data_IF_443639174802
#
_entry.id   IF_443639174802
#
_cell.length_a   1.000
_cell.length_b   1.000
_cell.length_c   1.000
_cell.angle_alpha   90.00
_cell.angle_beta   90.00
_cell.angle_gamma   90.00
#
_symmetry.space_group_name_H-M   'P 1'
#
loop_
_entity.id
_entity.type
_entity.pdbx_description
1 polymer ?
#
# COMPACT_ATOMS: atom_id res chain seq x y z
N UNK A 1 21.71 -12.26 -1.90
CA UNK A 1 21.70 -11.44 -3.33
C UNK A 1 21.57 -10.27 -2.99
N UNK A 2 22.08 -9.04 -3.33
CA UNK A 2 21.59 -7.51 -3.30
C UNK A 2 20.17 -7.64 -3.64
N UNK A 3 19.05 -6.60 -2.77
CA UNK A 3 17.53 -6.25 -3.41
C UNK A 3 17.56 -4.76 -3.68
N UNK A 4 17.08 -4.30 -4.54
CA UNK A 4 16.15 -3.41 -4.64
C UNK A 4 14.78 -3.53 -4.75
N UNK A 5 14.12 -2.35 -3.58
CA UNK A 5 12.98 -2.28 -2.93
C UNK A 5 12.36 -0.93 -3.78
N UNK A 6 10.94 -0.84 -4.37
CA UNK A 6 10.31 0.39 -4.26
C UNK A 6 8.99 0.26 -3.26
N UNK A 7 8.71 1.15 -2.63
CA UNK A 7 8.04 1.58 -1.56
C UNK A 7 6.95 2.80 -2.02
N UNK A 8 5.81 2.92 -2.16
CA UNK A 8 5.27 3.92 -1.93
C UNK A 8 4.43 4.27 -0.84
N UNK A 9 4.14 5.83 -0.38
CA UNK A 9 3.32 5.95 0.78
C UNK A 9 4.48 6.39 1.83
N UNK A 10 5.90 6.49 1.55
CA UNK A 10 7.25 6.30 2.24
C UNK A 10 7.33 7.32 3.11
N UNK A 11 6.32 8.16 3.28
CA UNK A 11 7.03 9.43 4.03
C UNK A 11 6.37 9.14 5.63
N UNK A 12 5.37 8.56 5.46
CA UNK A 12 4.59 8.67 6.83
C UNK A 12 4.58 6.52 7.42
N UNK A 13 3.88 6.84 8.33
CA UNK A 13 2.88 5.23 8.83
C UNK A 13 3.69 3.99 8.37
N UNK A 14 3.19 3.05 7.96
CA UNK A 14 4.27 1.68 7.92
C UNK A 14 4.75 1.47 6.30
N UNK A 15 4.60 2.59 5.25
CA UNK A 15 5.55 2.87 4.62
C UNK A 15 7.26 3.69 4.81
N UNK A 16 7.00 3.90 5.64
CA UNK A 16 7.98 4.47 6.33
C UNK A 16 8.64 3.98 7.36
N UNK A 17 7.96 2.61 7.97
CA UNK A 17 8.53 1.74 9.03
C UNK A 17 9.24 0.51 7.96
N UNK A 18 8.65 0.67 6.52
CA UNK A 18 9.23 -0.88 6.22
C UNK A 18 10.27 0.10 5.33
N UNK A 19 10.43 1.45 4.83
CA UNK A 19 11.71 2.34 4.32
C UNK A 19 13.02 2.09 5.22
N UNK A 20 12.50 2.16 6.88
CA UNK A 20 13.57 2.35 7.60
C UNK A 20 14.13 0.64 8.04
N UNK A 21 13.19 -0.46 8.16
CA UNK A 21 13.54 -1.37 8.10
C UNK A 21 14.80 -2.56 6.68
N UNK A 22 14.29 -2.06 5.90
CA UNK A 22 14.65 -2.60 4.82
C UNK A 22 16.13 -1.53 4.90
N UNK A 23 16.15 -0.61 5.02
CA UNK A 23 17.56 0.52 4.79
C UNK A 23 18.95 -0.01 5.60
N UNK A 24 17.91 -0.54 7.01
CA UNK A 24 19.07 -1.60 7.96
C UNK A 24 19.90 -2.55 7.98
N UNK A 25 18.99 -3.56 6.61
CA UNK A 25 19.70 -4.93 6.41
C UNK A 25 20.68 -4.39 4.89
N UNK A 26 21.91 -5.63 5.27
CA UNK A 26 22.72 -5.39 4.56
C UNK A 26 22.51 -6.06 3.00
N UNK A 27 21.46 -6.74 3.26
CA UNK A 27 21.12 -7.32 1.63
C UNK A 27 20.26 -6.10 1.12
N UNK A 28 19.60 -5.14 1.41
CA UNK A 28 19.20 -4.06 0.71
C UNK A 28 20.49 -3.24 -0.18
N UNK A 29 20.14 -3.13 -1.23
CA UNK A 29 21.50 -2.30 -2.18
C UNK A 29 21.13 -0.88 -2.48
N UNK A 30 19.62 -0.84 -2.98
CA UNK A 30 18.44 0.35 -3.62
C UNK A 30 16.90 0.09 -2.17
N UNK A 31 17.08 1.44 -2.63
CA UNK A 31 15.21 1.38 -2.26
C UNK A 31 14.62 2.95 -3.17
N UNK A 32 13.99 2.76 -3.67
CA UNK A 32 13.09 3.98 -4.20
C UNK A 32 11.97 4.05 -3.72
N UNK A 33 11.88 5.41 -2.79
CA UNK A 33 10.91 5.52 -2.21
C UNK A 33 9.99 6.91 -2.98
N UNK A 34 8.81 6.35 -3.05
CA UNK A 34 7.46 7.97 -3.41
C UNK A 34 6.58 7.97 -2.31
N UNK A 35 6.34 9.11 -2.53
CA UNK A 35 5.52 9.81 -1.60
C UNK A 35 4.78 11.17 -2.27
N UNK A 36 4.25 11.54 -1.75
CA UNK A 36 3.70 13.19 -2.38
C UNK A 36 4.05 14.11 -1.41
N UNK A 37 4.95 13.68 -0.35
CA UNK A 37 5.14 14.43 0.80
C UNK A 37 7.07 13.90 1.14
N UNK A 38 7.55 14.99 1.19
CA UNK A 38 9.32 14.62 1.25
C UNK A 38 9.75 13.50 2.55
N UNK A 39 10.57 12.51 2.04
CA UNK A 39 10.84 11.66 3.70
C UNK A 39 11.49 12.94 4.64
N UNK A 40 11.12 12.11 5.87
CA UNK A 40 12.23 12.67 6.84
C UNK A 40 13.47 12.91 7.29
N UNK A 41 13.80 13.96 7.53
CA UNK A 41 14.92 14.66 7.31
C UNK A 41 15.80 13.65 7.99
N UNK A 42 15.94 12.86 8.62
CA UNK A 42 16.72 12.14 9.56
C UNK A 42 16.97 10.72 8.56
N UNK A 43 16.28 10.53 7.77
CA UNK A 43 16.54 9.64 6.85
C UNK A 43 17.00 9.38 4.99
N UNK A 44 17.02 10.85 5.12
CA UNK A 44 17.33 11.76 3.28
C UNK A 44 19.14 10.90 3.36
N UNK A 45 19.77 10.85 4.55
CA UNK A 45 21.32 10.91 4.47
C UNK A 45 21.79 9.38 4.46
N UNK A 46 20.63 8.73 3.75
CA UNK A 46 21.49 7.31 3.16
C UNK A 46 21.94 7.12 1.62
N UNK A 47 22.92 6.61 1.29
CA UNK A 47 23.25 6.26 -0.09
C UNK A 47 22.60 5.51 -0.41
N UNK A 48 21.71 4.61 -0.11
CA UNK A 48 20.80 3.51 -0.18
C UNK A 48 19.06 4.18 -0.99
N UNK A 49 18.77 5.16 -0.28
CA UNK A 49 17.80 5.61 -1.23
C UNK A 49 17.63 7.04 -1.45
N UNK A 50 16.78 6.49 -2.82
CA UNK A 50 16.18 7.94 -4.01
C UNK A 50 14.99 8.34 -3.23
N UNK A 51 14.75 9.05 -3.33
CA UNK A 51 13.38 9.57 -2.59
C UNK A 51 12.48 10.64 -4.50
N UNK A 52 11.43 10.28 -4.37
CA UNK A 52 11.20 11.03 -5.59
C UNK A 52 9.48 11.30 -5.17
N UNK A 53 9.20 12.47 -5.24
CA UNK A 53 8.06 13.21 -5.24
C UNK A 53 6.98 12.84 -6.68
N UNK A 54 5.97 12.00 -6.04
CA UNK A 54 5.28 11.65 -7.02
C UNK A 54 3.46 11.31 -6.98
N UNK A 55 2.84 11.52 -7.71
CA UNK A 55 1.16 11.86 -6.61
C UNK A 55 1.44 10.35 -8.13
N UNK A 56 0.79 9.29 -7.61
CA UNK A 56 0.44 8.00 -7.60
C UNK A 56 -0.70 7.79 -9.11
N UNK A 57 -1.52 8.81 -9.12
CA UNK A 57 -2.10 9.13 -9.75
C UNK A 57 -2.09 9.91 -11.09
N UNK A 58 -0.32 10.28 -11.41
CA UNK A 58 0.21 11.30 -12.66
C UNK A 58 0.89 9.86 -13.16
N UNK A 59 -0.12 9.67 -13.78
CA UNK A 59 0.71 8.12 -14.88
C UNK A 59 2.07 8.70 -15.38
N UNK A 60 1.72 10.25 -16.44
CA UNK A 60 3.11 10.69 -16.83
C UNK A 60 4.53 10.96 -15.94
N UNK A 61 4.10 11.12 -14.23
CA UNK A 61 5.28 11.12 -13.54
C UNK A 61 6.02 9.86 -12.88
N UNK A 62 5.35 8.82 -13.15
CA UNK A 62 5.39 7.47 -12.88
C UNK A 62 6.03 6.72 -13.96
N UNK A 63 6.34 6.87 -15.16
CA UNK A 63 6.17 6.78 -16.99
C UNK A 63 7.91 7.14 -16.76
N UNK A 64 7.87 8.52 -16.42
CA UNK A 64 9.40 9.40 -16.51
C UNK A 64 10.38 8.64 -15.41
N UNK A 65 9.80 8.32 -14.23
CA UNK A 65 10.67 7.74 -13.30
C UNK A 65 11.39 6.25 -13.51
N UNK A 66 10.17 5.02 -14.19
CA UNK A 66 10.18 4.22 -14.92
C UNK A 66 11.09 3.78 -15.96
N UNK A 67 11.07 5.19 -17.12
CA UNK A 67 12.00 5.05 -17.79
C UNK A 67 14.09 5.70 -17.47
N UNK A 68 13.92 5.79 -16.35
CA UNK A 68 15.16 6.44 -15.72
C UNK A 68 15.77 5.57 -14.67
N UNK A 69 14.83 4.17 -14.43
CA UNK A 69 15.20 2.61 -14.11
C UNK A 69 15.14 1.80 -15.05
N UNK A 70 14.78 1.77 -16.39
CA UNK A 70 15.09 0.89 -17.16
C UNK A 70 16.08 -0.32 -17.20
N UNK A 71 15.41 -1.34 -17.18
CA UNK A 71 16.43 -2.49 -16.83
C UNK A 71 17.01 -2.75 -15.36
N UNK A 72 16.56 -2.07 -14.56
CA UNK A 72 17.04 -2.08 -13.31
C UNK A 72 15.71 -2.91 -12.28
N UNK A 73 16.31 -4.07 -12.14
CA UNK A 73 15.09 -5.10 -11.47
C UNK A 73 15.00 -4.52 -10.05
N UNK A 74 13.81 -4.77 -9.70
CA UNK A 74 12.75 -4.16 -8.84
C UNK A 74 11.89 -5.95 -7.94
N UNK A 75 12.99 -6.09 -6.91
CA UNK A 75 12.94 -7.56 -6.43
C UNK A 75 11.91 -7.14 -5.20
N UNK A 76 11.20 -6.02 -4.80
CA UNK A 76 10.46 -6.15 -4.17
C UNK A 76 9.42 -4.84 -4.48
N UNK A 77 8.09 -4.59 -4.59
CA UNK A 77 7.13 -3.58 -4.43
C UNK A 77 6.48 -3.50 -3.45
N UNK A 78 6.32 -2.66 -2.23
CA UNK A 78 5.56 -2.37 -1.74
C UNK A 78 5.28 -1.10 -1.75
N UNK A 79 3.63 -1.59 -2.24
CA UNK A 79 2.27 -0.25 -1.94
C UNK A 79 2.04 -0.24 -0.98
N UNK A 80 2.18 0.91 -0.45
CA UNK A 80 1.67 1.51 1.13
C UNK A 80 0.59 3.26 0.94
N UNK A 81 0.82 3.41 0.03
CA UNK A 81 -0.21 4.88 -0.20
C UNK A 81 -1.44 4.08 -0.35
N UNK A 82 -2.70 5.14 0.40
CA UNK A 82 -4.02 5.09 -0.04
C UNK A 82 -4.41 6.23 1.14
N UNK A 83 -5.58 6.24 1.01
CA UNK A 83 -6.54 7.41 2.10
C UNK A 83 -7.38 6.66 2.60
N UNK A 84 -7.76 7.29 3.28
CA UNK A 84 -9.69 6.34 4.28
C UNK A 84 -10.93 6.80 3.57
N UNK A 85 -10.56 7.99 2.84
CA UNK A 85 -11.83 8.87 2.61
C UNK A 85 -12.78 9.21 3.23
N UNK A 86 -12.70 9.68 4.29
CA UNK A 86 -13.80 10.51 5.45
C UNK A 86 -13.95 11.67 4.92
N UNK A 87 -15.35 12.24 5.21
CA UNK A 87 -15.72 13.24 4.97
C UNK A 87 -14.90 14.17 6.05
N UNK A 88 -14.39 15.51 5.51
CA UNK A 88 -13.15 15.77 6.24
C UNK A 88 -14.27 16.87 7.50
N UNK A 89 -14.95 17.38 7.02
CA UNK A 89 -15.58 18.81 7.78
C UNK A 89 -16.40 17.56 9.51
N UNK A 90 -16.69 16.36 8.83
CA UNK A 90 -16.87 15.75 10.22
C UNK A 90 -15.94 15.24 11.03
N UNK A 91 -14.87 14.85 10.41
CA UNK A 91 -13.86 14.12 10.67
C UNK A 91 -13.03 15.25 11.35
N UNK A 92 -12.92 16.61 11.40
CA UNK A 92 -12.29 17.23 11.97
C UNK A 92 -13.03 17.87 13.02
N UNK A 93 -14.33 17.92 12.91
CA UNK A 93 -15.15 18.08 13.92
C UNK A 93 -15.52 17.28 15.10
N UNK A 94 -15.95 16.22 14.33
CA UNK A 94 -15.95 15.13 15.56
C UNK A 94 -15.13 14.20 16.14
N UNK A 95 -13.92 13.84 15.24
CA UNK A 95 -13.03 13.18 15.81
C UNK A 95 -13.30 11.65 15.73
N UNK A 96 -14.22 11.22 15.34
CA UNK A 96 -14.81 10.03 14.89
C UNK A 96 -15.14 9.03 13.21
N UNK A 97 -14.36 8.57 12.99
CA UNK A 97 -14.50 7.35 11.66
C UNK A 97 -15.39 7.16 11.49
N UNK A 98 -16.35 6.40 12.35
CA UNK A 98 -17.75 5.67 11.98
C UNK A 98 -19.10 7.14 11.65
N UNK A 99 -18.66 8.23 12.57
CA UNK A 99 -19.81 9.48 12.22
C UNK A 99 -19.28 9.93 10.76
N UNK A 100 -17.91 9.38 10.25
CA UNK A 100 -17.69 10.69 8.82
C UNK A 100 -17.56 9.82 7.69
N UNK A 101 -18.46 8.45 7.98
CA UNK A 101 -18.00 7.40 6.56
C UNK A 101 -19.06 6.65 7.08
N UNK A 102 -20.28 7.39 7.41
CA UNK A 102 -22.14 6.78 7.10
C UNK A 102 -22.47 7.56 6.09
N UNK A 103 -23.28 6.25 5.26
CA UNK A 103 -24.36 6.67 4.01
C UNK A 103 -24.69 7.93 4.36
N UNK A 104 -25.33 8.46 5.33
CA UNK A 104 -25.72 9.75 5.31
C UNK A 104 -24.80 11.02 4.70
N UNK A 105 -23.71 11.08 5.53
CA UNK A 105 -22.72 12.05 4.69
C UNK A 105 -21.63 12.19 4.24
N UNK A 106 -21.71 10.92 3.50
CA UNK A 106 -20.88 10.40 2.32
C UNK A 106 -20.98 11.01 0.98
N UNK A 107 -20.44 11.60 0.34
CA UNK A 107 -20.56 11.99 -0.88
C UNK A 107 -20.01 11.25 -2.33
N UNK A 108 -20.51 11.30 -3.55
CA UNK A 108 -19.89 10.72 -4.50
C UNK A 108 -18.34 11.33 -4.53
N UNK A 109 -18.01 12.53 -4.72
CA UNK A 109 -16.67 13.11 -4.75
C UNK A 109 -16.30 12.50 -3.84
N UNK A 110 -16.33 12.48 -2.32
CA UNK A 110 -15.11 11.82 -2.02
C UNK A 110 -14.85 9.91 -2.24
N UNK A 111 -15.80 9.28 -2.68
CA UNK A 111 -15.60 7.99 -3.24
C UNK A 111 -14.58 7.98 -4.62
N UNK A 112 -15.05 8.62 -5.12
CA UNK A 112 -14.66 8.70 -6.47
C UNK A 112 -12.71 9.13 -6.38
N UNK A 113 -12.48 10.49 -5.50
CA UNK A 113 -11.23 10.59 -4.99
C UNK A 113 -10.65 9.35 -4.26
N UNK A 114 -11.74 8.01 -3.41
CA UNK A 114 -10.71 7.71 -3.03
C UNK A 114 -10.78 6.25 -3.75
N UNK A 115 -11.23 6.27 -4.63
CA UNK A 115 -11.37 5.10 -5.56
C UNK A 115 -10.03 5.61 -6.56
N UNK A 116 -9.74 6.70 -6.90
CA UNK A 116 -8.71 6.97 -7.47
C UNK A 116 -7.76 6.51 -7.06
N UNK A 117 -7.37 7.29 -5.93
CA UNK A 117 -6.39 6.90 -4.79
C UNK A 117 -5.91 5.69 -4.89
N UNK A 118 -6.83 4.83 -4.24
CA UNK A 118 -6.69 3.52 -3.57
C UNK A 118 -6.73 2.50 -4.47
N UNK A 119 -7.24 2.66 -5.69
CA UNK A 119 -7.48 1.50 -6.74
C UNK A 119 -6.62 2.03 -8.37
N UNK A 120 -6.75 3.33 -8.77
CA UNK A 120 -6.41 3.42 -9.92
C UNK A 120 -4.42 4.03 -9.57
N UNK A 121 -4.55 4.46 -8.77
CA UNK A 121 -3.10 4.82 -8.81
C UNK A 121 -2.52 3.62 -8.30
N UNK A 122 -3.02 2.53 -7.27
CA UNK A 122 -2.39 1.37 -7.33
C UNK A 122 -2.14 0.76 -8.89
N UNK A 123 -3.05 0.60 -9.42
CA UNK A 123 -3.07 0.09 -10.95
C UNK A 123 -1.60 0.85 -11.63
N UNK A 124 -1.90 2.23 -11.56
CA UNK A 124 -1.09 3.03 -12.36
C UNK A 124 0.51 2.68 -11.91
N UNK A 125 1.19 2.31 -10.40
CA UNK A 125 2.14 1.79 -9.67
C UNK A 125 2.55 0.81 -10.65
N UNK A 126 1.82 -0.91 -10.16
CA UNK A 126 1.87 -1.78 -10.75
C UNK A 126 2.21 -2.07 -12.07
N UNK A 127 1.81 -1.28 -13.08
CA UNK A 127 1.42 -1.87 -14.39
C UNK A 127 3.06 -0.78 -15.06
N UNK A 128 3.54 0.31 -14.42
CA UNK A 128 4.36 1.19 -14.58
C UNK A 128 5.37 0.71 -14.46
N UNK A 129 5.47 -0.17 -13.66
CA UNK A 129 7.18 -0.59 -12.72
C UNK A 129 6.96 -2.28 -13.06
N UNK A 130 5.75 -3.04 -13.78
CA UNK A 130 5.69 -4.06 -14.45
C UNK A 130 7.23 -4.51 -15.13
N UNK A 131 7.55 -3.84 -15.83
CA UNK A 131 8.55 -4.03 -16.24
C UNK A 131 10.07 -4.65 -16.04
N UNK A 132 10.32 -3.62 -14.39
CA UNK A 132 11.30 -3.72 -13.63
C UNK A 132 11.18 -4.66 -12.61
N UNK A 133 9.91 -5.33 -12.63
CA UNK A 133 9.21 -6.18 -11.73
C UNK A 133 9.93 -7.90 -12.85
N UNK A 134 9.81 -7.45 -13.75
CA UNK A 134 9.78 -8.96 -14.90
C UNK A 134 10.90 -8.86 -14.85
N UNK A 135 11.94 -8.07 -14.67
CA UNK A 135 13.62 -8.26 -15.36
C UNK A 135 14.52 -9.12 -13.76
N UNK A 136 13.70 -9.05 -12.39
CA UNK A 136 13.70 -9.51 -11.38
C UNK A 136 14.01 -11.18 -11.20
N UNK A 137 14.68 -11.94 -10.48
CA UNK A 137 14.45 -13.08 -10.34
C UNK A 137 13.67 -13.87 -9.67
N UNK A 138 13.13 -13.24 -8.62
CA UNK A 138 11.58 -13.53 -7.81
C UNK A 138 10.80 -12.23 -7.54
N UNK A 139 10.17 -11.98 -8.14
CA UNK A 139 9.67 -10.47 -7.80
C UNK A 139 8.49 -10.27 -6.60
N UNK A 140 8.30 -10.10 -5.57
CA UNK A 140 7.00 -9.55 -5.01
C UNK A 140 6.18 -8.28 -5.01
N UNK A 141 4.72 -8.16 -5.03
CA UNK A 141 4.40 -6.88 -4.99
C UNK A 141 3.04 -7.17 -3.85
N UNK A 142 3.82 -6.51 -2.68
CA UNK A 142 2.81 -6.23 -1.35
C UNK A 142 2.61 -4.93 -1.34
N UNK A 143 0.84 -5.21 -1.76
CA UNK A 143 -0.24 -4.04 -1.52
C UNK A 143 -1.00 -4.27 -0.69
N UNK A 144 -0.88 -3.18 0.62
CA UNK A 144 -1.62 -2.86 1.86
C UNK A 144 -3.24 -2.61 1.30
N UNK A 145 -3.53 -3.58 1.64
CA UNK A 145 -4.93 -3.63 1.42
C UNK A 145 -5.95 -3.75 2.89
N UNK A 146 -7.31 -4.18 2.71
CA UNK A 146 -7.79 -3.83 4.23
C UNK A 146 -8.72 -5.65 4.23
N UNK A 147 -9.08 -5.59 5.12
CA UNK A 147 -9.94 -6.47 5.84
C UNK A 147 -11.48 -5.78 4.89
N UNK A 148 -11.85 -4.49 5.24
CA UNK A 148 -12.74 -3.61 4.84
C UNK A 148 -12.86 -3.95 3.33
N UNK A 149 -12.01 -4.01 2.51
CA UNK A 149 -12.46 -4.63 0.81
C UNK A 149 -12.69 -5.96 0.63
N UNK A 150 -13.17 -7.19 1.80
CA UNK A 150 -14.19 -8.16 1.76
C UNK A 150 -15.23 -7.73 1.89
N UNK A 151 -16.12 -8.39 0.93
CA UNK A 151 -17.28 -7.93 1.24
C UNK A 151 -18.38 -8.84 2.03
N UNK A 152 -17.58 -10.09 1.79
CA UNK A 152 -18.16 -11.30 2.58
C UNK A 152 -17.65 -10.72 4.05
N UNK A 153 -16.81 -10.64 4.39
CA UNK A 153 -16.23 -10.31 5.83
C UNK A 153 -16.97 -8.98 6.68
N UNK A 154 -18.02 -7.82 5.96
CA UNK A 154 -18.71 -6.85 6.00
C UNK A 154 -20.09 -7.20 7.15
N UNK A 155 -20.11 -7.01 8.13
CA UNK A 155 -21.40 -7.37 8.75
C UNK A 155 -21.48 -5.89 9.35
N UNK A 156 -20.81 -4.81 9.30
CA UNK A 156 -20.74 -3.55 9.76
C UNK A 156 -21.50 -2.64 9.62
N UNK A 157 -21.69 -2.33 7.98
CA UNK A 157 -21.87 -1.56 6.90
C UNK A 157 -20.46 -0.15 7.41
N UNK A 158 -21.00 0.50 6.80
CA UNK A 158 -20.37 2.15 6.94
C UNK A 158 -18.79 2.38 6.15
N UNK A 159 -17.93 2.84 6.28
CA UNK A 159 -17.08 3.32 5.58
C UNK A 159 -17.05 3.04 3.78
N UNK A 160 -18.14 3.90 3.15
CA UNK A 160 -18.73 3.62 1.81
C UNK A 160 -17.57 3.80 0.77
N UNK A 161 -16.80 4.78 0.90
CA UNK A 161 -15.54 5.40 -0.12
C UNK A 161 -14.52 4.64 0.53
N UNK A 162 -13.81 3.63 1.40
CA UNK A 162 -13.12 3.05 1.39
C UNK A 162 -13.12 1.88 0.84
N UNK A 163 -14.52 0.82 1.61
CA UNK A 163 -14.77 -0.55 1.23
C UNK A 163 -14.67 -0.48 -0.02
N UNK A 164 -15.27 0.15 -1.13
CA UNK A 164 -15.39 0.32 -2.06
C UNK A 164 -14.38 0.23 -3.15
N UNK A 165 -13.31 1.19 -2.60
CA UNK A 165 -11.87 1.40 -3.43
C UNK A 165 -11.29 -0.19 -2.84
N UNK A 166 -11.16 -0.50 -1.52
CA UNK A 166 -10.41 -1.47 -1.49
C UNK A 166 -11.25 -2.74 -1.88
N UNK A 167 -12.38 -3.57 -2.36
CA UNK A 167 -12.81 -3.95 -2.70
C UNK A 167 -12.32 -4.58 -4.61
N UNK A 168 -12.39 -2.78 -5.20
CA UNK A 168 -12.12 -2.83 -6.09
C UNK A 168 -10.62 -3.18 -6.37
N UNK A 169 -9.70 -2.64 -5.49
CA UNK A 169 -8.42 -2.97 -5.73
C UNK A 169 -8.34 -4.46 -5.15
N UNK A 170 -8.76 -4.93 -4.53
CA UNK A 170 -8.71 -6.88 -4.55
C UNK A 170 -8.94 -7.28 -6.04
N UNK A 171 -10.09 -6.59 -6.48
CA UNK A 171 -10.21 -7.39 -7.87
C UNK A 171 -9.20 -7.04 -8.93
N UNK A 172 -8.66 -5.48 -8.80
CA UNK A 172 -7.69 -5.48 -9.67
C UNK A 172 -6.25 -6.32 -9.70
N UNK A 173 -5.70 -6.67 -8.27
CA UNK A 173 -4.59 -7.07 -7.93
C UNK A 173 -5.00 -8.59 -8.28
N UNK A 174 -6.34 -9.11 -7.71
CA UNK A 174 -6.28 -10.62 -8.17
C UNK A 174 -6.43 -10.79 -9.60
N UNK A 175 -6.75 -9.98 -10.86
CA UNK A 175 -6.33 -10.23 -12.67
C UNK A 175 -5.39 -9.69 -12.35
N UNK A 176 -4.41 -9.32 -12.16
CA UNK A 176 -3.15 -9.19 -12.18
C UNK A 176 -2.61 -10.28 -11.98
N UNK A 177 -2.48 -10.64 -10.85
CA UNK A 177 -2.23 -12.19 -10.48
C UNK A 177 -2.36 -13.20 -11.06
N UNK A 178 -3.02 -12.84 -12.03
CA UNK A 178 -3.52 -14.31 -13.02
C UNK A 178 -3.30 -13.86 -14.48
N UNK A 179 -3.03 -12.74 -15.08
CA UNK A 179 -2.39 -12.02 -15.93
C UNK A 179 -0.75 -12.22 -16.04
N UNK A 180 -0.19 -12.06 -14.79
CA UNK A 180 1.06 -12.12 -14.76
C UNK A 180 1.70 -13.04 -13.66
N UNK A 181 1.33 -14.49 -13.56
CA UNK A 181 2.22 -15.13 -13.22
C UNK A 181 3.51 -15.41 -13.14
N UNK A 182 4.46 -14.76 -13.91
CA UNK A 182 5.76 -14.93 -13.13
C UNK A 182 6.09 -13.50 -11.99
N UNK A 183 5.33 -13.24 -11.23
CA UNK A 183 5.45 -11.52 -9.99
C UNK A 183 4.31 -12.64 -9.23
N UNK A 184 4.80 -12.30 -7.91
CA UNK A 184 3.81 -13.12 -6.73
C UNK A 184 3.26 -12.16 -6.25
N UNK A 185 2.01 -11.72 -6.26
CA UNK A 185 1.18 -10.20 -5.92
C UNK A 185 0.74 -10.67 -4.41
N UNK A 186 0.99 -10.30 -3.51
CA UNK A 186 -0.10 -10.41 -2.14
C UNK A 186 -0.69 -9.14 -2.03
N UNK A 187 -2.34 -9.32 -1.59
CA UNK A 187 -2.91 -8.28 -0.57
C UNK A 187 -2.59 -8.42 0.66
N UNK A 188 -2.31 -7.39 1.91
CA UNK A 188 -2.05 -7.60 3.12
C UNK A 188 -2.94 -6.80 3.89
N UNK A 189 -3.65 -6.99 4.32
CA UNK A 189 -4.62 -6.27 5.42
C UNK A 189 -3.49 -6.04 6.93
N UNK A 190 -2.79 -4.96 7.46
CA UNK A 190 -2.11 -4.39 8.30
C UNK A 190 -2.82 -4.73 9.59
N UNK A 191 -3.66 -4.79 9.35
CA UNK A 191 -4.69 -4.24 11.14
C UNK A 191 -5.52 -3.01 10.86
N UNK A 192 -5.57 -2.65 12.31
CA UNK A 192 -6.23 -1.25 12.71
C UNK A 192 -4.19 -0.68 13.05
N UNK A 193 -3.91 0.17 12.50
CA UNK A 193 -2.78 0.28 12.82
C UNK A 193 -2.81 2.21 12.70
N UNK A 194 -2.21 2.21 13.90
CA UNK A 194 -2.25 3.82 14.28
C UNK A 194 -0.79 4.81 13.51
N UNK A 195 -1.63 5.50 12.21
CA UNK A 195 -0.75 6.02 10.89
C UNK A 195 -1.46 7.07 10.94
N UNK A 196 -0.81 7.95 10.23
CA UNK A 196 -1.41 9.25 9.21
C UNK A 196 -2.68 8.75 8.74
N UNK A 197 -3.10 8.38 8.57
CA UNK A 197 -4.16 7.29 7.64
C UNK A 197 -5.61 8.31 8.48
N UNK A 198 -5.82 8.15 9.92
CA UNK A 198 -6.61 9.05 10.86
C UNK A 198 -6.03 9.87 11.18
N UNK A 199 -6.19 11.40 11.25
CA UNK A 199 -5.42 12.20 12.35
C UNK A 199 -5.47 11.97 13.40
N UNK A 200 -6.30 10.72 14.03
CA UNK A 200 -6.11 10.83 15.71
C UNK A 200 -6.16 9.20 15.90
N UNK A 201 -5.63 9.30 17.23
CA UNK A 201 -5.65 8.05 17.73
C UNK A 201 -7.01 7.17 17.79
N UNK A 202 -7.10 5.61 16.82
CA UNK A 202 -8.28 5.10 17.56
C UNK A 202 -8.07 3.78 18.60
N UNK A 203 -9.35 3.88 18.50
CA UNK A 203 -9.57 2.65 19.99
C UNK A 203 -9.28 1.71 19.39
N UNK A 204 -8.12 0.49 19.85
CA UNK A 204 -7.95 -0.59 19.63
C UNK A 204 -7.02 -0.63 18.42
N UNK A 205 -6.73 0.15 18.17
CA UNK A 205 -5.55 0.13 16.51
C UNK A 205 -3.70 -0.14 17.80
N UNK A 206 -3.44 -0.87 16.59
CA UNK A 206 -1.87 -1.33 16.91
C UNK A 206 -0.97 -0.08 16.51
N UNK A 207 0.01 -0.33 17.12
CA UNK A 207 1.33 0.22 16.40
C UNK A 207 1.89 -0.01 15.28
N UNK A 208 2.28 0.49 15.05
CA UNK A 208 3.45 0.73 14.24
C UNK A 208 4.22 -0.39 14.06
N UNK A 209 5.31 -0.55 14.93
CA UNK A 209 6.15 -1.95 15.10
C UNK A 209 5.68 -2.82 15.29
N UNK A 210 4.12 -3.30 16.28
CA UNK A 210 3.84 -4.48 15.98
C UNK A 210 3.41 -4.83 14.55
N UNK A 211 2.46 -4.21 13.60
CA UNK A 211 2.07 -4.08 12.68
C UNK A 211 3.32 -4.48 11.65
N UNK A 212 4.24 -3.55 11.88
CA UNK A 212 5.58 -3.61 10.69
C UNK A 212 6.21 -5.40 11.00
N UNK A 213 5.92 -6.24 12.68
CA UNK A 213 6.84 -7.31 12.95
C UNK A 213 6.10 -8.38 12.53
N UNK A 214 4.49 -8.24 12.57
CA UNK A 214 3.39 -9.35 12.11
C UNK A 214 3.59 -8.89 10.41
N UNK A 215 3.83 -8.29 9.74
CA UNK A 215 3.34 -8.31 7.93
C UNK A 215 5.23 -9.02 7.62
N UNK A 216 6.37 -8.44 7.88
CA UNK A 216 7.36 -8.65 8.12
C UNK A 216 7.18 -10.11 7.90
N UNK A 217 6.88 -11.20 8.96
CA UNK A 217 6.75 -12.04 8.61
C UNK A 217 5.40 -13.08 7.25
N UNK A 218 5.10 -12.56 7.54
CA UNK A 218 4.06 -12.93 5.98
C UNK A 218 4.67 -12.59 4.91
N UNK A 219 5.95 -11.31 4.81
CA UNK A 219 6.03 -11.00 3.21
C UNK A 219 7.18 -12.24 3.22
N UNK A 220 8.10 -12.71 4.28
CA UNK A 220 9.21 -13.47 4.40
C UNK A 220 8.95 -14.60 3.67
N UNK A 221 7.67 -15.30 4.44
CA UNK A 221 7.15 -16.29 4.02
C UNK A 221 6.59 -16.54 3.02
N UNK A 222 6.10 -15.81 2.33
CA UNK A 222 5.25 -15.36 0.33
C UNK A 222 5.65 -16.56 -0.17
N UNK A 223 5.35 -17.54 -0.71
CA UNK A 223 5.49 -18.52 -1.63
C UNK A 223 4.89 -17.90 -3.05
N UNK A 224 4.71 -18.37 -4.43
CA UNK A 224 4.00 -18.05 -5.95
C UNK A 224 2.68 -18.67 -5.56
N UNK A 225 2.75 -19.70 -4.64
CA UNK A 225 1.27 -20.08 -4.54
C UNK A 225 0.31 -19.12 -3.75
N UNK A 226 0.87 -18.72 -3.05
CA UNK A 226 0.00 -17.65 -2.21
C UNK A 226 -0.30 -16.03 -3.20
N UNK A 227 -0.26 -16.30 -4.41
CA UNK A 227 0.07 -14.53 -5.05
C UNK A 227 -1.96 -15.18 -5.73
N UNK A 228 -2.21 -13.76 -5.44
CA UNK A 228 -3.58 -12.95 -5.32
C UNK A 228 -4.18 -13.46 -4.10
N UNK A 229 -3.72 -13.97 -2.90
CA UNK A 229 -4.76 -13.71 -1.80
C UNK A 229 -4.96 -12.79 -1.60
N UNK A 230 -5.87 -12.67 -0.82
CA UNK A 230 -5.63 -11.23 0.77
C UNK A 230 -6.04 -12.04 2.01
N UNK A 231 -4.89 -11.85 2.48
CA UNK A 231 -4.34 -11.68 3.93
C UNK A 231 -4.24 -10.98 5.20
N UNK A 232 -4.85 -11.34 6.38
CA UNK A 232 -3.92 -10.60 7.52
C UNK A 232 -2.92 -10.65 7.66
N UNK A 233 -2.27 -9.81 8.62
CA UNK A 233 -0.92 -9.83 9.22
C UNK A 233 -0.62 -11.14 10.24
N UNK A 234 -1.59 -11.85 10.14
CA UNK A 234 -0.85 -13.34 10.60
C UNK A 234 -1.08 -14.27 10.01
N UNK A 235 -1.14 -14.09 8.30
CA UNK A 235 -0.83 -14.57 7.02
C UNK A 235 -2.42 -15.52 6.88
N UNK A 236 -3.30 -15.42 7.89
CA UNK A 236 -4.83 -16.33 7.86
C UNK A 236 -5.42 -15.33 6.44
N UNK A 237 -6.18 -15.63 6.03
CA UNK A 237 -6.30 -15.67 4.65
C UNK A 237 -8.55 -14.78 4.94
N UNK A 238 -8.40 -13.93 4.42
CA UNK A 238 -9.74 -12.86 4.09
C UNK A 238 -10.43 -13.39 3.18
N UNK A 239 -11.77 -13.63 3.26
CA UNK A 239 -12.44 -14.15 2.19
C UNK A 239 -12.78 -12.70 1.25
N UNK A 240 -13.28 -12.88 0.01
CA UNK A 240 -13.48 -11.93 -0.90
C UNK A 240 -14.96 -11.02 -0.34
#
# INVERSE_FOLDING_TARGET
MSQTILITGSSSGLGLAFLKHYASLPSTSHIIALDLNPLPISIETTTKISSHKIDIINQSELQTLAASLRNTPIDLLLHCAGIRGLVPAIAEQQRDVAAAETYTVMKPVIMLRTFEINTIGTFNVMTTFLPNLLVARDPKVIILSSRMGSVASNISGGGYAYRASKAALNAVVKSLSIDVSDVAFLLLHPGRVETGLVAWKEEGAISVEESLGDCLRVIEGLKREDSGKLVDRFGAEIPW
#
